data_IF_277810643113
#
_entry.id   IF_277810643113
#
_cell.length_a   1.000
_cell.length_b   1.000
_cell.length_c   1.000
_cell.angle_alpha   90.00
_cell.angle_beta   90.00
_cell.angle_gamma   90.00
#
_symmetry.space_group_name_H-M   'P 1'
#
loop_
_entity.id
_entity.type
_entity.pdbx_description
1 polymer ?
#
# COMPACT_ATOMS: atom_id res chain seq x y z
N UNK A 1 15.96 -9.20 -11.76
CA UNK A 1 15.52 -8.94 -13.15
C UNK A 1 14.60 -8.51 -13.28
N UNK A 2 13.43 -9.22 -13.34
CA UNK A 2 12.01 -8.89 -13.71
C UNK A 2 11.40 -7.40 -12.92
N UNK A 3 11.86 -7.60 -11.84
CA UNK A 3 11.13 -6.56 -10.70
C UNK A 3 11.83 -5.24 -10.94
N UNK A 4 13.15 -5.43 -11.05
CA UNK A 4 13.47 -3.71 -11.42
C UNK A 4 13.65 -3.02 -12.90
N UNK A 5 13.22 -4.00 -13.93
CA UNK A 5 12.94 -3.99 -15.04
C UNK A 5 11.35 -3.07 -15.33
N UNK A 6 10.90 -4.09 -14.64
CA UNK A 6 9.41 -3.38 -14.81
C UNK A 6 8.70 -2.09 -13.98
N UNK A 7 9.47 -1.90 -12.71
CA UNK A 7 9.59 -0.38 -12.08
C UNK A 7 10.23 0.93 -13.01
N UNK A 8 11.15 0.70 -14.02
CA UNK A 8 11.67 0.97 -15.10
C UNK A 8 10.68 1.35 -16.10
N UNK A 9 10.05 0.27 -16.58
CA UNK A 9 9.35 0.54 -17.81
C UNK A 9 8.18 1.33 -17.27
N UNK A 10 7.24 0.92 -16.20
CA UNK A 10 6.55 1.75 -15.70
C UNK A 10 6.68 3.35 -15.28
N UNK A 11 8.03 3.41 -14.98
CA UNK A 11 8.76 5.27 -14.97
C UNK A 11 8.85 5.50 -16.53
N UNK A 12 8.91 4.83 -17.36
CA UNK A 12 9.00 5.04 -18.90
C UNK A 12 7.23 5.59 -19.30
N UNK A 13 6.81 4.83 -19.04
CA UNK A 13 5.64 5.07 -19.57
C UNK A 13 5.32 6.46 -18.88
N UNK A 14 5.16 6.53 -17.52
CA UNK A 14 5.23 8.07 -16.41
C UNK A 14 5.61 8.79 -17.20
N UNK A 15 6.80 8.92 -17.54
CA UNK A 15 7.76 9.97 -18.09
C UNK A 15 7.10 10.15 -19.63
N UNK A 16 6.78 9.40 -20.43
CA UNK A 16 6.09 9.66 -21.91
C UNK A 16 4.83 10.15 -21.79
N UNK A 17 3.72 10.11 -20.51
CA UNK A 17 2.91 10.85 -20.50
C UNK A 17 3.32 12.51 -19.86
N UNK A 18 4.21 12.42 -19.37
CA UNK A 18 4.73 14.12 -18.38
C UNK A 18 4.96 15.15 -19.83
N UNK A 19 6.08 14.12 -20.62
CA UNK A 19 6.22 14.56 -21.78
C UNK A 19 5.40 14.83 -23.33
N UNK A 20 4.10 14.25 -23.30
CA UNK A 20 3.19 14.57 -24.28
C UNK A 20 2.55 16.06 -23.44
N UNK A 21 2.40 15.45 -22.14
CA UNK A 21 1.21 16.48 -21.68
C UNK A 21 2.05 17.92 -22.11
N UNK A 22 3.39 18.05 -21.81
CA UNK A 22 4.32 19.01 -21.44
C UNK A 22 4.07 19.65 -23.30
N UNK A 23 3.90 18.88 -24.25
CA UNK A 23 4.73 19.34 -25.87
C UNK A 23 2.79 19.30 -26.77
N UNK A 24 1.90 18.34 -26.06
CA UNK A 24 0.91 18.33 -26.56
C UNK A 24 -0.22 18.56 -25.77
N UNK A 25 -0.36 19.30 -24.62
CA UNK A 25 -1.42 19.14 -23.58
C UNK A 25 -2.39 19.75 -23.44
N UNK A 26 -2.63 21.02 -24.60
CA UNK A 26 -3.81 21.38 -25.23
C UNK A 26 -4.61 20.48 -26.14
N UNK A 27 -4.61 19.25 -26.51
CA UNK A 27 -5.28 18.19 -27.21
C UNK A 27 -6.01 17.76 -25.81
N UNK A 28 -5.95 17.93 -24.48
CA UNK A 28 -6.74 18.18 -23.56
C UNK A 28 -7.03 19.08 -23.03
N UNK A 29 -8.23 19.20 -23.85
CA UNK A 29 -9.27 20.28 -23.68
C UNK A 29 -9.46 20.83 -22.21
N UNK A 30 -9.75 19.91 -21.22
CA UNK A 30 -10.36 20.38 -19.98
C UNK A 30 -8.98 20.20 -18.97
N UNK A 31 -9.17 21.68 -18.68
CA UNK A 31 -7.83 21.82 -17.62
C UNK A 31 -7.66 20.99 -16.55
N UNK A 32 -8.60 20.29 -15.32
CA UNK A 32 -8.93 19.82 -14.51
C UNK A 32 -8.48 18.41 -14.96
N UNK A 33 -9.15 17.91 -16.35
CA UNK A 33 -8.99 16.13 -16.33
C UNK A 33 -6.98 16.50 -16.64
N UNK A 34 -6.21 17.36 -17.64
CA UNK A 34 -5.04 17.49 -17.59
C UNK A 34 -3.96 17.52 -16.39
N UNK A 35 -4.62 18.45 -15.51
CA UNK A 35 -4.24 18.88 -14.31
C UNK A 35 -3.72 17.07 -13.33
N UNK A 36 -5.00 16.45 -13.85
CA UNK A 36 -5.35 15.36 -12.99
C UNK A 36 -4.27 14.26 -13.84
N UNK A 37 -3.87 14.01 -14.94
CA UNK A 37 -3.39 12.95 -15.93
C UNK A 37 -1.83 13.40 -15.51
N UNK A 38 -1.40 14.76 -14.91
CA UNK A 38 0.09 15.24 -14.88
C UNK A 38 0.36 15.10 -13.59
N UNK A 39 -0.64 15.38 -12.63
CA UNK A 39 -0.33 14.74 -11.37
C UNK A 39 -0.39 12.97 -10.82
N UNK A 40 -0.72 12.45 -12.14
CA UNK A 40 -1.09 11.19 -11.59
C UNK A 40 0.22 10.44 -12.55
N UNK A 41 0.58 10.92 -13.41
CA UNK A 41 2.01 10.66 -13.67
C UNK A 41 3.11 10.94 -13.37
N UNK A 42 2.94 12.14 -12.18
CA UNK A 42 4.27 12.35 -11.02
C UNK A 42 4.35 11.37 -10.00
N UNK A 43 3.39 11.08 -9.51
CA UNK A 43 2.83 10.56 -8.36
C UNK A 43 3.43 8.81 -8.95
N UNK A 44 3.13 8.49 -9.68
CA UNK A 44 3.29 7.18 -10.10
C UNK A 44 5.21 6.78 -10.51
N UNK A 45 5.81 7.96 -11.12
CA UNK A 45 7.09 8.07 -11.30
C UNK A 45 7.74 8.40 -9.54
N UNK A 46 6.71 8.76 -8.93
CA UNK A 46 8.11 8.92 -7.56
C UNK A 46 7.75 7.68 -6.80
N UNK A 47 6.66 7.05 -6.77
CA UNK A 47 5.58 6.23 -6.30
C UNK A 47 6.89 4.52 -6.79
N UNK A 48 7.34 4.61 -7.87
CA UNK A 48 8.27 3.19 -8.64
C UNK A 48 9.35 4.16 -8.02
N UNK A 49 9.53 4.91 -8.31
CA UNK A 49 11.21 5.27 -8.01
C UNK A 49 11.69 5.09 -6.32
N UNK A 50 10.73 5.52 -5.72
CA UNK A 50 10.01 5.29 -3.91
C UNK A 50 10.79 3.50 -4.16
N UNK A 51 10.21 2.66 -4.90
CA UNK A 51 10.39 1.13 -4.74
C UNK A 51 11.47 1.19 -5.23
N UNK A 52 12.16 1.26 -5.83
CA UNK A 52 13.47 1.21 -6.44
C UNK A 52 14.24 1.56 -5.16
N UNK A 53 14.70 2.87 -4.47
CA UNK A 53 15.26 3.10 -3.58
C UNK A 53 14.47 2.25 -2.46
N UNK A 54 13.57 1.25 -1.91
CA UNK A 54 13.54 0.59 -1.00
C UNK A 54 13.64 -0.76 -0.95
N UNK A 55 13.78 -0.88 -2.39
CA UNK A 55 14.74 -2.51 -2.40
C UNK A 55 15.78 -2.44 -2.71
N UNK A 56 15.98 -1.77 -3.82
CA UNK A 56 17.68 -1.99 -4.07
C UNK A 56 18.61 -0.74 -3.34
N UNK A 57 18.18 0.05 -3.04
CA UNK A 57 18.83 1.08 -2.31
C UNK A 57 19.35 1.19 -1.26
N UNK A 58 20.33 1.62 -0.15
CA UNK A 58 20.78 1.64 0.75
C UNK A 58 19.71 1.57 2.41
N UNK A 59 20.28 1.48 3.62
CA UNK A 59 19.15 1.45 4.47
C UNK A 59 18.84 3.27 4.90
N UNK A 60 17.73 3.73 5.21
CA UNK A 60 17.82 5.03 5.62
C UNK A 60 18.57 5.74 6.55
N UNK A 61 18.91 5.11 7.39
CA UNK A 61 19.32 5.27 9.03
C UNK A 61 20.47 5.07 9.19
N UNK A 62 21.75 5.70 9.52
CA UNK A 62 23.16 5.28 9.76
C UNK A 62 23.36 3.94 8.77
N UNK A 63 23.30 4.25 7.74
CA UNK A 63 23.83 3.45 6.40
C UNK A 63 25.10 3.60 6.41
N UNK A 64 25.87 2.66 6.34
CA UNK A 64 27.38 1.83 6.34
C UNK A 64 28.05 1.67 4.90
N UNK A 65 26.88 1.13 3.93
CA UNK A 65 27.16 0.62 2.47
C UNK A 65 26.18 2.14 1.80
N UNK A 66 26.61 2.77 1.01
CA UNK A 66 26.18 3.74 -0.12
C UNK A 66 26.28 2.98 -1.44
N UNK A 67 24.92 3.13 -1.56
CA UNK A 67 23.83 3.09 -2.81
C UNK A 67 23.51 4.12 -3.62
N UNK A 68 24.32 4.56 -4.74
CA UNK A 68 23.71 5.70 -6.25
C UNK A 68 22.80 4.68 -6.72
N UNK A 69 21.99 5.10 -7.30
CA UNK A 69 20.62 5.00 -8.07
C UNK A 69 20.09 5.71 -9.35
N UNK A 70 20.03 5.37 -10.32
CA UNK A 70 19.34 6.05 -11.25
C UNK A 70 18.00 6.61 -11.39
N UNK A 71 18.13 8.17 -11.46
CA UNK A 71 16.29 8.53 -11.58
C UNK A 71 16.15 9.37 -12.56
N UNK A 72 14.80 7.91 -13.54
CA UNK A 72 14.75 8.74 -14.94
C UNK A 72 13.56 9.72 -14.81
N UNK A 73 13.89 10.71 -15.63
CA UNK A 73 12.67 11.79 -16.05
C UNK A 73 12.61 12.30 -17.67
N UNK A 74 13.30 11.50 -18.31
CA UNK A 74 12.95 11.82 -19.20
C UNK A 74 12.63 10.29 -20.31
N UNK A 75 11.96 10.14 -21.44
CA UNK A 75 12.36 9.34 -22.31
C UNK A 75 13.51 9.28 -22.75
N UNK A 76 14.67 7.95 -22.80
CA UNK A 76 15.74 8.30 -23.24
C UNK A 76 15.64 6.80 -23.76
N UNK A 77 16.99 6.46 -24.73
CA UNK A 77 18.13 5.52 -24.95
C UNK A 77 18.98 5.83 -24.51
N UNK A 78 19.39 6.64 -23.70
CA UNK A 78 20.91 6.97 -22.94
C UNK A 78 20.97 6.71 -21.27
N UNK A 79 22.32 5.98 -21.37
CA UNK A 79 21.87 5.79 -20.11
C UNK A 79 21.72 6.71 -19.40
N UNK A 80 21.02 6.72 -17.91
CA UNK A 80 20.28 7.91 -16.81
C UNK A 80 21.42 7.33 -15.86
N UNK A 81 21.79 9.27 -15.02
CA UNK A 81 22.30 9.35 -14.41
C UNK A 81 22.09 8.80 -13.03
N UNK A 82 23.32 8.55 -12.37
CA UNK A 82 23.09 7.87 -10.76
C UNK A 82 23.25 9.15 -9.84
N UNK A 83 22.35 8.96 -8.94
CA UNK A 83 22.16 10.02 -7.90
C UNK A 83 22.78 9.58 -6.65
N UNK A 84 23.06 10.50 -5.50
CA UNK A 84 23.23 9.95 -4.37
C UNK A 84 22.07 9.72 -3.32
N UNK A 85 22.13 8.69 -2.22
CA UNK A 85 20.67 8.80 -1.49
C UNK A 85 19.92 10.19 -1.33
N UNK A 86 20.87 11.14 -1.21
CA UNK A 86 20.13 12.69 -0.92
C UNK A 86 19.57 13.42 -1.83
N UNK A 87 20.51 13.13 -2.97
CA UNK A 87 19.79 13.43 -4.30
C UNK A 87 18.55 12.72 -4.78
N UNK A 88 18.34 11.19 -4.65
CA UNK A 88 17.43 10.89 -5.35
C UNK A 88 16.35 10.83 -4.23
N UNK A 89 15.88 11.10 -3.03
CA UNK A 89 15.18 11.47 -2.08
C UNK A 89 14.43 12.44 -2.34
N UNK A 90 15.44 13.78 -2.68
CA UNK A 90 14.82 14.95 -3.00
C UNK A 90 14.34 14.73 -4.00
N UNK A 91 14.45 14.18 -5.28
CA UNK A 91 14.06 13.97 -6.72
C UNK A 91 12.31 13.17 -6.51
N UNK A 92 12.04 12.62 -5.41
CA UNK A 92 11.16 11.75 -5.23
C UNK A 92 10.33 12.83 -4.34
N UNK A 93 9.94 13.87 -3.94
CA UNK A 93 9.70 14.71 -2.69
C UNK A 93 9.10 15.62 -3.76
N UNK A 94 10.09 16.45 -4.97
CA UNK A 94 9.67 16.69 -5.89
C UNK A 94 8.36 16.53 -7.12
N UNK A 95 8.70 15.06 -6.70
CA UNK A 95 7.66 14.89 -8.10
C UNK A 95 6.02 14.43 -7.39
N UNK A 96 6.23 14.16 -5.66
CA UNK A 96 5.64 14.48 -4.66
C UNK A 96 4.82 15.55 -5.04
N UNK A 97 5.38 16.70 -4.49
CA UNK A 97 4.96 18.21 -4.61
C UNK A 97 4.21 18.52 -5.63
N UNK A 98 4.79 18.09 -6.94
CA UNK A 98 4.49 18.83 -8.16
C UNK A 98 2.69 17.58 -7.91
N UNK A 99 2.58 16.45 -7.95
CA UNK A 99 1.74 15.57 -7.90
C UNK A 99 0.54 16.43 -6.75
N UNK A 100 1.21 16.45 -5.88
CA UNK A 100 -0.03 17.27 -4.71
C UNK A 100 -0.67 18.38 -5.06
N UNK A 101 0.21 19.53 -5.59
CA UNK A 101 -0.12 20.89 -6.01
C UNK A 101 -1.01 20.58 -7.32
N UNK A 102 -0.68 19.62 -8.10
CA UNK A 102 -1.69 19.21 -9.57
C UNK A 102 -3.27 18.58 -8.96
N UNK A 103 -3.00 17.73 -8.02
CA UNK A 103 -4.43 16.62 -7.43
C UNK A 103 -5.48 17.56 -6.45
N UNK A 104 -4.95 18.77 -5.92
CA UNK A 104 -5.63 19.62 -4.50
C UNK A 104 -6.80 20.30 -5.34
N UNK A 105 -6.63 20.60 -6.48
CA UNK A 105 -7.58 21.73 -6.97
C UNK A 105 -8.65 21.25 -7.97
N UNK A 106 -7.63 19.41 -8.43
CA UNK A 106 -8.59 19.12 -9.51
C UNK A 106 -9.03 18.02 -9.63
N UNK A 107 -8.48 16.93 -8.34
CA UNK A 107 -9.28 15.74 -8.13
C UNK A 107 -11.05 15.54 -7.70
N UNK A 108 -11.35 14.68 -8.52
CA UNK A 108 -13.34 14.69 -8.49
C UNK A 108 -12.98 14.21 -6.89
N UNK A 109 -12.19 13.36 -6.63
CA UNK A 109 -12.30 13.73 -4.99
C UNK A 109 -12.94 13.85 -3.78
N UNK A 110 -13.21 15.77 -4.45
CA UNK A 110 -13.22 16.63 -3.51
C UNK A 110 -15.05 16.95 -3.60
N UNK A 111 -15.22 16.49 -4.50
CA UNK A 111 -16.60 16.95 -5.00
C UNK A 111 -17.71 15.47 -4.80
N UNK A 112 -16.61 14.51 -4.95
CA UNK A 112 -17.33 13.23 -5.15
C UNK A 112 -16.89 12.24 -4.10
N UNK A 113 -17.67 11.30 -3.64
CA UNK A 113 -17.31 10.22 -2.84
C UNK A 113 -16.58 8.91 -3.66
N UNK A 114 -15.90 7.96 -3.14
CA UNK A 114 -15.05 6.84 -3.64
C UNK A 114 -16.29 5.96 -4.55
N UNK A 115 -17.40 5.80 -3.72
CA UNK A 115 -18.18 4.78 -4.37
C UNK A 115 -19.12 5.71 -5.14
N UNK A 116 -19.24 6.99 -5.06
CA UNK A 116 -19.70 7.48 -6.72
C UNK A 116 -18.98 7.32 -7.48
N UNK A 117 -17.78 7.57 -7.80
CA UNK A 117 -16.57 7.56 -8.47
C UNK A 117 -16.24 5.85 -8.78
N UNK A 118 -16.88 4.98 -8.38
CA UNK A 118 -16.55 3.33 -8.34
C UNK A 118 -17.48 3.35 -9.50
N UNK A 119 -18.93 3.72 -9.07
CA UNK A 119 -20.02 3.65 -9.77
C UNK A 119 -20.75 4.41 -10.51
N UNK A 120 -19.81 5.31 -11.17
CA UNK A 120 -20.71 6.84 -12.24
C UNK A 120 -20.82 5.82 -13.56
N UNK A 121 -20.54 4.58 -13.78
CA UNK A 121 -21.31 3.73 -15.16
C UNK A 121 -22.01 3.24 -14.84
N UNK A 122 -22.59 3.02 -13.92
CA UNK A 122 -23.74 1.87 -13.69
C UNK A 122 -25.02 2.26 -13.76
N UNK A 123 -26.03 1.49 -13.51
CA UNK A 123 -27.36 1.82 -13.68
C UNK A 123 -28.13 2.35 -12.81
N UNK A 124 -27.26 2.34 -11.69
CA UNK A 124 -27.85 3.17 -10.05
C UNK A 124 -28.78 4.75 -10.31
N UNK A 125 -30.15 4.74 -9.65
CA UNK A 125 -30.53 5.84 -9.67
C UNK A 125 -29.91 7.32 -9.25
N UNK A 126 -29.00 7.04 -8.61
CA UNK A 126 -28.02 8.41 -7.65
C UNK A 126 -26.58 8.34 -8.98
N UNK A 127 -26.09 7.48 -9.58
CA UNK A 127 -24.95 7.93 -10.11
C UNK A 127 -24.70 9.35 -10.82
N UNK A 128 -23.49 9.77 -10.77
CA UNK A 128 -23.37 11.17 -11.02
C UNK A 128 -22.91 11.02 -12.52
N UNK A 129 -22.58 12.13 -13.11
CA UNK A 129 -22.10 12.08 -14.65
C UNK A 129 -20.72 12.90 -14.28
N UNK A 130 -19.87 12.35 -14.67
CA UNK A 130 -18.40 12.91 -15.08
C UNK A 130 -18.35 13.20 -16.76
N UNK A 131 -17.68 14.36 -16.57
CA UNK A 131 -17.10 15.23 -17.85
C UNK A 131 -16.55 14.57 -19.04
N UNK A 132 -15.42 13.28 -18.11
CA UNK A 132 -14.49 12.65 -18.68
C UNK A 132 -14.75 11.14 -17.55
N UNK A 133 -14.99 9.99 -18.20
CA UNK A 133 -14.59 8.80 -17.58
C UNK A 133 -13.20 8.74 -17.12
N UNK A 134 -12.28 9.26 -17.72
CA UNK A 134 -10.81 9.09 -16.96
C UNK A 134 -10.85 9.95 -15.56
N UNK A 135 -11.96 10.75 -15.11
CA UNK A 135 -12.05 11.31 -13.81
C UNK A 135 -12.76 9.99 -12.85
N UNK A 136 -13.05 9.03 -13.26
CA UNK A 136 -13.81 7.94 -12.47
C UNK A 136 -12.75 7.01 -11.91
N UNK A 137 -13.03 5.96 -11.12
CA UNK A 137 -12.70 5.23 -10.29
C UNK A 137 -10.95 5.54 -9.77
N UNK A 138 -11.51 6.53 -8.85
CA UNK A 138 -10.54 7.19 -8.33
C UNK A 138 -9.54 6.42 -7.25
N UNK A 139 -10.45 5.46 -6.43
CA UNK A 139 -9.23 4.64 -5.83
C UNK A 139 -8.68 3.59 -6.25
N UNK A 140 -8.80 3.36 -7.40
CA UNK A 140 -7.97 2.87 -8.64
C UNK A 140 -6.88 3.34 -9.51
N UNK A 141 -6.41 4.82 -8.89
CA UNK A 141 -5.90 5.28 -9.26
C UNK A 141 -4.94 6.75 -7.89
N UNK A 142 -4.00 7.08 -8.45
CA UNK A 142 -3.50 8.13 -7.69
C UNK A 142 -4.11 9.40 -7.86
N UNK A 143 -5.03 9.48 -6.41
CA UNK A 143 -5.98 10.62 -6.19
C UNK A 143 -5.13 11.73 -4.98
N UNK A 144 -5.70 12.49 -4.52
CA UNK A 144 -4.62 13.83 -3.93
C UNK A 144 -5.10 12.46 -2.62
N UNK A 145 -5.34 11.69 -1.74
CA UNK A 145 -5.38 11.33 -0.73
C UNK A 145 -4.31 10.44 -1.11
N UNK A 146 -4.18 9.22 -2.28
CA UNK A 146 -3.34 8.66 -2.10
C UNK A 146 -1.71 8.95 -2.13
N UNK A 147 -1.95 10.39 -2.50
CA UNK A 147 -0.21 11.34 -2.95
C UNK A 147 -0.19 11.42 -1.33
N UNK A 148 -1.17 12.07 -0.46
CA UNK A 148 -0.82 12.32 0.75
C UNK A 148 -0.35 10.56 1.70
N UNK A 149 -1.49 9.23 1.49
CA UNK A 149 -0.49 8.68 2.23
C UNK A 149 0.75 8.32 1.37
N UNK A 150 1.56 8.47 0.04
CA UNK A 150 2.60 7.51 -0.48
C UNK A 150 4.24 8.87 0.17
N UNK A 151 3.47 10.49 0.32
CA UNK A 151 4.40 10.96 1.20
C UNK A 151 4.54 10.58 2.90
N UNK A 152 3.12 10.07 3.52
CA UNK A 152 3.19 9.74 4.93
C UNK A 152 4.53 8.50 4.58
N UNK A 153 4.08 7.53 4.05
CA UNK A 153 4.96 6.56 3.84
C UNK A 153 6.39 7.03 3.62
N UNK A 154 6.75 7.51 2.43
CA UNK A 154 7.68 8.33 1.78
C UNK A 154 8.92 9.10 3.38
N UNK A 155 8.44 10.17 3.89
CA UNK A 155 8.47 10.44 4.48
C UNK A 155 8.72 9.59 6.57
N UNK A 156 8.05 8.96 6.83
CA UNK A 156 8.38 8.16 7.33
C UNK A 156 9.98 6.96 7.24
N UNK A 157 9.85 6.46 5.63
CA UNK A 157 11.08 5.90 5.20
C UNK A 157 12.29 6.39 5.41
N UNK A 158 12.04 7.98 5.23
CA UNK A 158 13.59 8.53 5.30
C UNK A 158 13.17 8.98 6.58
N UNK A 159 12.64 8.76 7.46
CA UNK A 159 12.75 9.64 9.13
C UNK A 159 12.04 11.65 9.36
N UNK A 160 11.47 11.83 8.37
CA UNK A 160 11.18 13.08 8.50
C UNK A 160 9.48 12.83 9.03
N UNK A 161 9.92 12.70 10.54
CA UNK A 161 8.61 12.17 11.33
C UNK A 161 7.83 12.94 11.58
N UNK A 162 8.00 14.72 11.27
CA UNK A 162 6.91 15.93 11.68
C UNK A 162 5.61 15.72 9.76
N UNK A 163 7.14 15.32 9.05
CA UNK A 163 6.17 15.16 7.79
C UNK A 163 5.03 14.19 7.46
N UNK A 164 5.85 12.93 7.97
CA UNK A 164 4.83 11.47 7.93
C UNK A 164 3.53 11.93 8.87
N UNK A 165 3.95 12.40 10.15
CA UNK A 165 2.28 12.60 10.71
C UNK A 165 1.58 13.12 9.92
N UNK A 166 2.18 14.72 9.90
CA UNK A 166 0.59 15.80 9.02
C UNK A 166 0.43 15.17 7.41
N UNK A 167 1.11 14.44 6.96
CA UNK A 167 0.70 13.67 5.59
C UNK A 167 -0.80 12.43 6.46
N UNK A 168 0.26 11.56 6.85
CA UNK A 168 -0.98 10.48 7.30
C UNK A 168 -2.05 11.32 8.06
N UNK A 169 -2.16 12.21 8.89
CA UNK A 169 -3.38 13.00 9.24
C UNK A 169 -4.15 13.45 8.41
N UNK A 170 -3.79 13.60 7.69
CA UNK A 170 -4.07 14.74 6.32
C UNK A 170 -5.31 13.48 5.60
N UNK A 171 -4.83 12.33 5.44
CA UNK A 171 -5.45 11.36 4.90
C UNK A 171 -6.64 10.72 5.76
N UNK A 172 -5.87 10.18 7.52
CA UNK A 172 -7.07 10.41 8.55
C UNK A 172 -8.10 11.11 8.18
N UNK A 173 -7.85 12.83 8.67
CA UNK A 173 -9.09 13.37 8.80
C UNK A 173 -9.88 13.91 7.77
N UNK A 174 -9.30 13.45 6.84
CA UNK A 174 -9.89 13.41 5.24
C UNK A 174 -11.43 13.43 5.11
N UNK A 175 -12.37 14.33 4.80
CA UNK A 175 -14.10 14.24 5.04
C UNK A 175 -14.53 15.13 3.55
N UNK A 176 -15.45 14.33 3.13
CA UNK A 176 -16.58 14.38 2.00
C UNK A 176 -16.82 15.86 2.24
N UNK A 177 -17.44 16.59 0.95
CA UNK A 177 -18.05 18.03 1.06
C UNK A 177 -19.44 17.55 1.72
N UNK A 178 -20.05 16.83 2.25
CA UNK A 178 -21.17 16.06 2.93
C UNK A 178 -20.82 16.14 4.84
N UNK A 179 -19.33 16.38 4.81
CA UNK A 179 -18.91 16.37 6.56
C UNK A 179 -18.18 14.61 6.70
N UNK A 180 -18.81 13.96 5.74
CA UNK A 180 -18.60 12.34 6.25
C UNK A 180 -16.94 11.99 5.78
N UNK A 181 -16.56 10.65 6.63
CA UNK A 181 -15.00 10.63 6.32
C UNK A 181 -15.25 10.14 5.22
N UNK A 182 -14.12 10.40 3.95
CA UNK A 182 -13.60 9.93 2.82
C UNK A 182 -13.35 8.39 3.06
N UNK A 183 -12.64 8.10 4.21
CA UNK A 183 -12.01 6.93 3.98
C UNK A 183 -12.51 6.11 6.07
N UNK A 184 -12.80 4.60 6.30
CA UNK A 184 -12.75 4.38 7.72
C UNK A 184 -11.94 3.19 7.63
N UNK A 185 -11.55 3.20 9.28
CA UNK A 185 -11.32 1.75 9.19
C UNK A 185 -12.34 0.51 8.70
N UNK A 186 -12.03 -0.48 8.23
CA UNK A 186 -12.74 -1.74 8.03
C UNK A 186 -13.12 -2.57 9.34
N UNK A 187 -14.67 -2.47 9.22
CA UNK A 187 -14.83 -3.72 10.68
C UNK A 187 -15.66 -4.72 10.33
N UNK A 188 -16.05 -5.48 11.50
CA UNK A 188 -16.89 -6.60 11.30
C UNK A 188 -17.65 -7.03 10.03
N UNK A 189 -18.45 -5.73 9.64
CA UNK A 189 -19.32 -5.77 8.38
C UNK A 189 -18.26 -6.04 7.26
N UNK A 190 -17.29 -5.25 7.18
CA UNK A 190 -16.34 -6.04 5.58
C UNK A 190 -16.31 -6.74 5.44
N UNK A 191 -15.22 -7.58 6.91
CA UNK A 191 -15.29 -9.33 7.16
C UNK A 191 -16.12 -10.23 6.86
N UNK A 192 -17.85 -9.64 6.92
CA UNK A 192 -18.74 -10.91 6.84
C UNK A 192 -19.24 -10.36 5.22
N UNK A 193 -18.98 -9.83 4.79
CA UNK A 193 -19.25 -9.29 3.43
C UNK A 193 -17.98 -10.30 2.56
N UNK A 194 -17.13 -11.09 3.09
CA UNK A 194 -15.62 -11.75 2.16
C UNK A 194 -15.23 -10.33 2.00
N UNK A 195 -14.92 -8.94 2.15
CA UNK A 195 -14.57 -8.35 2.08
C UNK A 195 -12.99 -8.21 2.78
N UNK A 196 -12.22 -9.22 2.08
CA UNK A 196 -10.92 -9.50 3.07
C UNK A 196 -10.17 -8.85 2.92
N UNK A 197 -9.35 -8.27 1.90
CA UNK A 197 -8.30 -7.52 1.56
C UNK A 197 -8.66 -6.04 1.97
N UNK A 198 -9.89 -5.57 2.44
CA UNK A 198 -10.65 -4.19 3.07
C UNK A 198 -10.42 -3.38 2.14
N UNK A 199 -11.19 -3.66 1.09
CA UNK A 199 -11.13 -2.30 0.13
C UNK A 199 -11.71 -0.87 0.53
N UNK A 200 -12.81 -0.83 1.53
CA UNK A 200 -13.24 0.17 2.33
C UNK A 200 -12.19 1.03 2.98
N UNK A 201 -11.04 0.46 3.17
CA UNK A 201 -9.35 1.15 3.77
C UNK A 201 -8.66 1.56 2.42
N UNK A 202 -8.73 1.08 1.18
CA UNK A 202 -7.62 1.74 0.39
C UNK A 202 -7.90 2.93 -0.18
N UNK A 203 -7.07 3.75 -0.12
CA UNK A 203 -6.82 4.97 -0.33
C UNK A 203 -6.20 5.10 -1.78
N UNK A 204 -5.48 3.99 -1.97
CA UNK A 204 -4.83 3.62 -3.16
C UNK A 204 -4.97 1.88 -3.78
N UNK A 205 -5.71 1.59 -4.89
CA UNK A 205 -5.56 -0.09 -4.92
C UNK A 205 -5.39 -0.44 -6.71
N UNK A 206 -4.90 -1.75 -7.03
CA UNK A 206 -5.15 -1.79 -7.76
C UNK A 206 -6.31 -2.94 -8.17
N UNK A 207 -6.91 -2.90 -9.39
CA UNK A 207 -8.01 -3.66 -9.79
C UNK A 207 -7.37 -5.15 -10.90
N UNK A 208 -7.08 -6.56 -10.42
CA UNK A 208 -7.05 -7.51 -10.92
C UNK A 208 -7.73 -8.18 -11.01
N UNK A 209 -8.11 -8.34 -12.51
CA UNK A 209 -9.42 -9.60 -12.58
C UNK A 209 -8.79 -10.82 -12.96
N UNK A 210 -7.53 -11.18 -12.96
CA UNK A 210 -7.13 -12.45 -12.48
C UNK A 210 -6.63 -13.18 -11.20
N UNK A 211 -6.73 -11.65 -10.31
CA UNK A 211 -6.99 -12.25 -8.70
C UNK A 211 -7.04 -13.30 -8.13
N UNK A 212 -8.41 -14.07 -8.50
CA UNK A 212 -8.90 -15.03 -8.42
C UNK A 212 -8.30 -16.28 -9.01
N UNK A 213 -7.88 -16.38 -10.28
CA UNK A 213 -6.49 -17.76 -10.59
C UNK A 213 -5.41 -17.63 -9.62
N UNK A 214 -4.70 -16.04 -9.50
CA UNK A 214 -3.77 -16.37 -8.71
C UNK A 214 -3.55 -16.63 -7.33
N UNK A 215 -4.82 -16.63 -6.64
CA UNK A 215 -5.51 -16.63 -4.97
C UNK A 215 -5.55 -18.44 -5.51
N UNK A 216 -6.11 -19.00 -6.49
CA UNK A 216 -6.28 -20.53 -6.38
C UNK A 216 -5.29 -20.99 -6.55
N UNK A 217 -4.30 -20.66 -7.46
CA UNK A 217 -3.19 -21.47 -6.89
C UNK A 217 -2.08 -21.06 -6.40
N UNK A 218 -2.20 -20.52 -5.48
CA UNK A 218 -1.28 -20.22 -4.26
C UNK A 218 -1.82 -20.60 -3.29
N UNK A 219 -3.10 -20.16 -3.00
CA UNK A 219 -3.88 -20.49 -1.40
C UNK A 219 -4.73 -22.01 -1.67
N UNK A 220 -5.12 -22.58 -2.57
CA UNK A 220 -6.17 -23.43 -2.78
C UNK A 220 -5.91 -24.40 -2.42
N UNK A 221 -6.39 -25.38 -1.37
CA UNK A 221 -5.90 -26.09 -0.37
C UNK A 221 -6.56 -27.79 -0.94
N UNK A 222 -7.49 -27.87 -2.12
CA UNK A 222 -8.03 -28.77 -2.77
C UNK A 222 -6.48 -29.33 -3.55
N UNK A 223 -5.25 -28.17 -3.70
CA UNK A 223 -4.35 -28.70 -4.31
C UNK A 223 -2.96 -28.99 -3.53
N UNK A 224 -3.37 -29.12 -2.14
CA UNK A 224 -2.33 -29.42 -1.18
C UNK A 224 -1.04 -30.46 -1.60
N UNK A 225 -1.53 -31.37 -2.72
CA UNK A 225 -0.41 -32.06 -3.29
C UNK A 225 0.34 -31.08 -4.15
N UNK A 226 -0.01 -30.27 -4.41
CA UNK A 226 1.12 -29.54 -5.06
C UNK A 226 2.02 -28.64 -4.57
N UNK A 227 3.36 -28.76 -4.48
CA UNK A 227 4.48 -27.71 -3.79
C UNK A 227 4.04 -26.60 -3.81
N UNK A 228 3.60 -25.88 -3.97
CA UNK A 228 3.11 -24.42 -4.40
C UNK A 228 2.01 -23.67 -3.35
N UNK A 229 1.47 -24.80 -3.31
CA UNK A 229 0.22 -23.83 -1.98
C UNK A 229 1.20 -23.28 -0.50
N UNK A 230 0.85 -21.94 -0.66
CA UNK A 230 1.14 -21.26 0.86
C UNK A 230 0.78 -21.05 1.88
N UNK A 231 0.95 -22.15 2.83
CA UNK A 231 0.06 -22.20 4.27
C UNK A 231 1.17 -21.81 5.44
N UNK A 232 0.59 -21.95 6.76
CA UNK A 232 1.57 -21.32 7.99
C UNK A 232 0.59 -22.70 8.81
N UNK A 233 2.27 -22.76 9.54
CA UNK A 233 1.97 -23.49 10.68
C UNK A 233 0.91 -22.59 11.88
N UNK A 234 0.31 -23.61 12.38
CA UNK A 234 -1.23 -22.62 13.99
C UNK A 234 -0.21 -22.46 15.01
N UNK A 235 1.16 -22.98 15.51
CA UNK A 235 2.24 -21.95 16.36
C UNK A 235 2.45 -20.87 15.70
N UNK A 236 2.80 -20.73 14.67
CA UNK A 236 3.12 -19.37 13.95
C UNK A 236 2.30 -18.15 13.73
N UNK A 237 1.57 -18.78 13.75
CA UNK A 237 0.13 -17.56 13.72
C UNK A 237 -0.36 -17.55 14.95
N UNK A 238 -0.18 -18.69 16.12
CA UNK A 238 -0.49 -18.07 17.83
C UNK A 238 0.66 -17.07 18.05
N UNK A 239 2.12 -17.12 17.19
CA UNK A 239 3.20 -16.32 17.67
C UNK A 239 2.45 -14.88 16.87
N UNK A 240 1.95 -14.48 16.12
CA UNK A 240 1.63 -13.28 15.06
C UNK A 240 0.93 -13.12 16.05
N UNK A 241 -0.10 -13.25 16.61
CA UNK A 241 -1.19 -12.62 17.58
C UNK A 241 -1.10 -13.06 18.83
N UNK A 242 0.21 -13.36 19.40
CA UNK A 242 0.66 -13.53 20.68
C UNK A 242 0.21 -12.30 21.50
N UNK A 243 -0.09 -11.93 22.62
CA UNK A 243 -0.64 -10.79 23.23
C UNK A 243 -1.94 -9.92 23.01
N UNK A 244 -2.66 -10.98 21.83
CA UNK A 244 -3.94 -10.13 21.65
C UNK A 244 -5.52 -11.19 22.03
N UNK A 245 -6.35 -10.71 22.32
CA UNK A 245 -7.85 -12.07 22.45
C UNK A 245 -7.71 -12.16 20.94
N UNK A 246 -7.85 -13.39 20.27
CA UNK A 246 -8.02 -13.95 19.33
C UNK A 246 -9.19 -14.26 19.40
N UNK A 247 -10.21 -14.70 19.84
CA UNK A 247 -11.86 -15.02 19.45
C UNK A 247 -12.57 -14.10 19.20
N UNK A 248 -12.15 -12.79 19.23
CA UNK A 248 -13.14 -11.74 18.35
C UNK A 248 -12.08 -11.34 17.37
N UNK A 249 -11.35 -11.34 17.13
CA UNK A 249 -10.21 -10.73 16.40
C UNK A 249 -10.62 -10.94 14.87
N UNK A 250 -11.10 -10.07 13.97
CA UNK A 250 -11.17 -10.10 12.49
C UNK A 250 -9.88 -10.87 11.93
N UNK A 251 -9.12 -10.24 12.06
CA UNK A 251 -7.97 -10.66 11.26
C UNK A 251 -7.49 -11.59 11.57
N UNK A 252 -7.56 -12.24 13.01
CA UNK A 252 -7.45 -13.85 13.16
C UNK A 252 -8.69 -14.82 12.68
N UNK A 253 -9.34 -14.38 12.35
CA UNK A 253 -10.93 -15.07 12.49
C UNK A 253 -11.28 -14.93 11.02
N UNK A 254 -11.11 -14.21 10.24
CA UNK A 254 -11.62 -14.32 8.81
C UNK A 254 -10.23 -14.02 7.67
N UNK A 255 -8.97 -13.52 7.96
CA UNK A 255 -7.80 -13.23 7.45
C UNK A 255 -6.84 -14.33 7.36
N UNK A 256 -7.51 -15.83 8.16
CA UNK A 256 -7.01 -16.99 7.94
C UNK A 256 -7.99 -18.19 7.82
N UNK A 257 -7.89 -18.97 7.10
CA UNK A 257 -8.95 -20.24 7.00
C UNK A 257 -8.00 -21.13 7.64
N UNK A 258 -8.28 -21.42 9.38
CA UNK A 258 -7.87 -22.63 9.87
C UNK A 258 -8.68 -23.59 10.27
N UNK A 259 -9.16 -23.98 9.27
CA UNK A 259 -10.01 -25.39 9.12
C UNK A 259 -9.63 -25.92 8.13
N UNK A 260 -8.59 -25.34 7.32
CA UNK A 260 -7.88 -25.92 6.44
C UNK A 260 -6.45 -27.44 6.79
N UNK A 261 -6.83 -28.45 6.46
CA UNK A 261 -5.70 -29.67 6.61
C UNK A 261 -5.26 -30.17 5.37
N UNK A 262 -3.83 -30.74 5.84
CA UNK A 262 -3.29 -31.26 4.94
C UNK A 262 -3.84 -33.15 4.85
N UNK A 263 -3.36 -33.90 3.78
CA UNK A 263 -4.18 -35.05 3.71
C UNK A 263 -3.58 -36.26 4.69
N UNK A 264 -2.40 -35.72 6.07
CA UNK A 264 -2.65 -36.87 7.13
C UNK A 264 -3.46 -35.85 8.31
N UNK A 265 -4.34 -34.85 8.25
CA UNK A 265 -5.46 -34.42 8.77
C UNK A 265 -4.40 -33.66 9.56
N UNK A 266 -3.59 -32.81 9.41
CA UNK A 266 -2.57 -31.83 10.41
C UNK A 266 -3.30 -30.37 9.57
N UNK A 267 -3.46 -29.62 10.86
CA UNK A 267 -4.05 -28.19 10.58
C UNK A 267 -2.63 -26.98 9.24
N UNK A 268 -3.71 -26.69 8.49
CA UNK A 268 -2.69 -26.14 7.19
C UNK A 268 -2.98 -24.85 7.30
N UNK A 269 -3.35 -23.79 8.14
CA UNK A 269 -3.76 -22.49 7.58
C UNK A 269 -3.57 -21.85 6.63
N UNK A 270 -4.53 -21.25 6.02
CA UNK A 270 -4.32 -20.73 5.02
C UNK A 270 -4.27 -19.00 4.81
N UNK A 271 -3.74 -18.26 4.20
CA UNK A 271 -4.38 -16.71 3.97
C UNK A 271 -5.27 -16.74 2.91
N UNK A 272 -6.22 -16.13 3.72
CA UNK A 272 -7.68 -15.58 3.25
C UNK A 272 -8.00 -14.51 2.67
N UNK A 273 -6.96 -13.63 2.81
CA UNK A 273 -7.14 -11.94 2.68
C UNK A 273 -7.44 -11.82 1.04
N UNK A 274 -7.22 -12.96 -0.37
CA UNK A 274 -7.43 -12.36 -1.62
C UNK A 274 -8.64 -13.19 -1.80
N UNK A 275 -9.33 -14.18 -1.12
CA UNK A 275 -10.35 -15.34 -1.37
C UNK A 275 -11.94 -14.86 -1.81
N UNK A 276 -12.06 -15.21 -2.65
CA UNK A 276 -13.30 -15.30 -3.19
C UNK A 276 -14.38 -16.49 -3.25
N UNK A 277 -15.38 -16.31 -2.87
CA UNK A 277 -16.69 -16.76 -2.75
C UNK A 277 -17.18 -17.48 -4.09
N UNK A 278 -16.72 -18.76 -5.11
CA UNK A 278 -17.08 -19.37 -6.32
C UNK A 278 -18.50 -19.33 -6.08
N UNK A 279 -19.10 -19.36 -5.32
CA UNK A 279 -20.78 -19.94 -5.22
C UNK A 279 -21.54 -18.26 -4.73
N UNK A 280 -20.62 -16.91 -4.68
CA UNK A 280 -21.40 -16.14 -4.36
C UNK A 280 -21.38 -15.22 -5.87
N UNK A 281 -22.41 -14.69 -6.47
CA UNK A 281 -22.84 -14.05 -7.04
C UNK A 281 -22.37 -12.66 -7.41
N UNK A 282 -21.79 -11.60 -7.76
CA UNK A 282 -21.23 -9.92 -7.30
C UNK A 282 -21.51 -9.46 -8.82
N UNK A 283 -21.91 -8.18 -8.49
CA UNK A 283 -22.21 -7.15 -9.53
C UNK A 283 -20.85 -7.03 -10.24
N UNK A 284 -20.82 -6.23 -11.49
CA UNK A 284 -19.89 -6.16 -12.52
C UNK A 284 -18.49 -5.53 -11.60
N UNK A 285 -19.31 -3.98 -10.84
CA UNK A 285 -18.83 -3.25 -10.13
C UNK A 285 -18.19 -3.81 -9.01
N UNK A 286 -19.26 -4.43 -8.06
CA UNK A 286 -19.12 -5.15 -7.05
C UNK A 286 -17.18 -6.39 -6.78
N UNK A 287 -17.75 -6.68 -8.17
CA UNK A 287 -16.54 -7.68 -8.13
C UNK A 287 -15.29 -7.22 -8.55
N UNK A 288 -15.22 -6.14 -9.37
CA UNK A 288 -14.08 -5.00 -9.76
C UNK A 288 -13.74 -4.22 -8.75
N UNK A 289 -14.07 -2.92 -7.64
CA UNK A 289 -14.40 -2.67 -6.37
C UNK A 289 -14.01 -3.19 -5.04
N UNK A 290 -14.59 -4.67 -5.17
CA UNK A 290 -14.66 -5.36 -3.66
C UNK A 290 -13.61 -6.32 -3.47
N UNK A 291 -13.85 -7.19 -4.69
CA UNK A 291 -13.68 -8.70 -4.91
C UNK A 291 -11.73 -8.77 -5.40
N UNK A 292 -11.72 -8.16 -6.53
CA UNK A 292 -10.25 -8.19 -7.64
C UNK A 292 -9.36 -6.69 -7.15
N UNK A 293 -9.05 -6.51 -5.92
CA UNK A 293 -8.41 -5.39 -4.96
C UNK A 293 -7.30 -6.03 -4.50
N UNK A 294 -6.48 -5.57 -5.09
CA UNK A 294 -4.80 -5.33 -4.28
C UNK A 294 -4.66 -4.43 -3.47
N UNK A 295 -4.68 -4.33 -2.39
CA UNK A 295 -4.24 -2.96 -1.61
C UNK A 295 -2.67 -2.50 -2.34
N UNK A 296 -2.80 -1.45 -2.13
CA UNK A 296 -1.26 -0.53 -2.69
C UNK A 296 -1.04 0.32 -0.90
N UNK A 297 -1.87 1.24 -0.64
CA UNK A 297 -1.98 1.93 0.74
C UNK A 297 -3.64 1.51 1.11
N UNK A 298 -3.55 1.42 2.39
CA UNK A 298 -4.32 1.25 3.36
C UNK A 298 -4.78 2.69 4.38
N UNK A 299 -5.85 2.53 4.45
CA UNK A 299 -6.16 3.90 6.10
C UNK A 299 -5.64 3.45 7.30
N UNK A 300 -5.11 2.03 7.18
CA UNK A 300 -4.63 1.12 8.63
C UNK A 300 -3.42 1.55 8.69
N UNK A 301 -2.50 1.94 7.55
CA UNK A 301 -1.18 2.33 7.75
C UNK A 301 -0.93 3.61 7.78
N UNK A 302 -1.55 4.10 8.07
CA UNK A 302 -2.22 5.91 8.07
C UNK A 302 -1.81 6.06 9.66
N UNK A 303 -2.67 5.31 10.36
CA UNK A 303 -2.71 4.84 11.45
C UNK A 303 -1.79 5.19 12.44
N UNK A 304 -1.13 3.36 11.93
CA UNK A 304 0.69 2.81 12.24
C UNK A 304 1.14 4.73 12.20
N UNK A 305 1.58 5.05 11.11
CA UNK A 305 2.34 6.09 10.65
C UNK A 305 2.18 7.19 11.89
N UNK A 306 0.83 7.68 11.76
CA UNK A 306 0.79 8.84 12.69
C UNK A 306 0.89 8.34 14.37
N UNK A 307 0.53 6.79 14.79
CA UNK A 307 0.66 6.44 15.81
C UNK A 307 2.27 6.73 16.18
N UNK A 308 2.92 5.92 15.56
CA UNK A 308 4.55 5.98 15.50
C UNK A 308 5.24 6.85 15.61
N UNK A 309 4.61 8.47 14.81
CA UNK A 309 5.34 9.51 14.85
C UNK A 309 4.43 10.93 15.18
N UNK A 310 3.50 10.09 16.20
CA UNK A 310 3.12 11.55 17.26
C UNK A 310 4.05 12.11 18.50
N UNK A 311 4.17 13.15 18.89
CA UNK A 311 4.90 13.57 19.91
C UNK A 311 3.51 13.19 21.16
N UNK A 312 2.19 12.82 20.86
CA UNK A 312 1.74 13.43 22.08
C UNK A 312 1.06 11.45 22.24
N UNK A 313 1.88 10.91 23.50
CA UNK A 313 0.93 9.46 23.74
C UNK A 313 -0.02 9.50 23.90
N UNK A 314 -1.03 10.50 24.22
CA UNK A 314 -2.40 10.54 24.45
C UNK A 314 -3.26 10.19 23.32
N UNK A 315 -2.83 11.43 22.32
CA UNK A 315 -3.48 11.00 20.97
C UNK A 315 -2.82 9.46 20.23
N UNK A 316 -1.76 8.96 20.40
CA UNK A 316 -1.18 7.90 19.92
C UNK A 316 -2.31 6.67 20.18
N UNK A 317 -2.63 6.60 21.93
CA UNK A 317 -3.22 6.30 22.69
C UNK A 317 -4.87 5.91 22.05
N UNK A 318 -5.31 7.19 21.87
CA UNK A 318 -6.95 7.10 21.61
C UNK A 318 -6.60 6.50 19.99
N UNK A 319 -5.53 6.90 19.12
CA UNK A 319 -5.77 6.18 17.75
C UNK A 319 -5.64 4.82 17.42
N UNK A 320 -4.70 4.19 18.38
CA UNK A 320 -4.72 2.85 19.00
C UNK A 320 -5.74 2.36 19.33
N UNK A 321 -6.86 2.63 20.38
CA UNK A 321 -7.80 2.34 20.53
C UNK A 321 -9.04 2.04 19.45
N UNK A 322 -9.38 3.25 19.16
CA UNK A 322 -9.27 3.30 17.64
C UNK A 322 -9.54 2.28 16.79
N UNK A 323 -8.61 2.02 16.65
CA UNK A 323 -7.80 1.25 15.42
C UNK A 323 -7.98 -0.46 15.50
N UNK A 324 -7.79 -0.89 17.21
CA UNK A 324 -8.16 -1.86 17.65
C UNK A 324 -9.56 -1.83 17.80
N UNK A 325 -10.34 -1.25 17.81
CA UNK A 325 -12.09 -0.92 18.19
C UNK A 325 -12.23 -1.85 16.59
N UNK A 326 -11.44 -0.72 15.80
CA UNK A 326 -12.36 -1.77 14.48
C UNK A 326 -11.85 -3.12 13.97
N UNK A 327 -10.59 -3.69 14.57
CA UNK A 327 -10.54 -4.82 14.60
C UNK A 327 -11.22 -6.01 15.39
N UNK A 328 -12.23 -5.37 16.01
CA UNK A 328 -12.98 -6.03 17.04
C UNK A 328 -12.11 -6.83 18.55
N UNK A 329 -11.35 -5.40 19.31
CA UNK A 329 -10.04 -5.76 19.96
C UNK A 329 -10.62 -5.58 20.75
N UNK A 330 -10.69 -5.37 22.18
CA UNK A 330 -10.70 -4.34 23.26
C UNK A 330 -9.22 -3.77 23.41
N UNK A 331 -8.93 -2.84 23.96
CA UNK A 331 -7.63 -2.28 24.07
C UNK A 331 -7.37 -1.26 24.92
N UNK A 332 -6.40 -1.32 25.64
CA UNK A 332 -5.83 -0.08 26.75
C UNK A 332 -4.91 0.67 26.02
N UNK A 333 -4.73 2.15 26.50
CA UNK A 333 -3.80 2.59 25.83
C UNK A 333 -2.35 2.57 26.76
N UNK A 334 -1.04 2.78 26.05
CA UNK A 334 0.49 2.20 26.54
C UNK A 334 1.00 3.52 27.69
N UNK A 335 1.30 2.97 28.74
CA UNK A 335 1.97 3.98 29.32
C UNK A 335 3.42 4.62 28.76
N UNK A 336 3.80 3.97 27.62
CA UNK A 336 5.12 4.86 27.26
C UNK A 336 5.19 5.01 26.01
N UNK A 337 5.92 5.60 24.84
CA UNK A 337 6.00 5.76 23.53
C UNK A 337 6.59 4.05 23.38
N UNK A 338 7.85 4.10 23.94
CA UNK A 338 8.65 2.60 23.50
C UNK A 338 7.28 1.36 23.71
N UNK A 339 6.96 1.33 24.50
CA UNK A 339 5.91 0.13 25.00
C UNK A 339 5.13 0.40 23.21
N UNK A 340 4.54 1.55 23.26
CA UNK A 340 3.12 1.52 21.83
C UNK A 340 4.55 1.20 20.72
N UNK A 341 5.70 1.66 20.31
CA UNK A 341 6.20 1.08 19.07
C UNK A 341 6.98 0.08 18.95
N UNK A 342 6.77 -0.64 20.23
CA UNK A 342 7.18 -1.83 20.00
C UNK A 342 5.58 -2.90 19.62
N UNK A 343 4.65 -2.46 20.43
CA UNK A 343 3.84 -3.23 19.79
C UNK A 343 3.07 -2.69 17.77
N UNK A 344 3.13 -1.15 17.93
CA UNK A 344 3.16 -0.89 16.71
C UNK A 344 3.51 -1.92 15.33
N UNK A 345 4.95 -2.62 15.69
CA UNK A 345 5.76 -3.35 14.80
C UNK A 345 5.23 -4.69 14.66
N UNK A 346 4.24 -4.93 15.94
CA UNK A 346 3.47 -6.45 15.79
C UNK A 346 1.98 -6.25 14.91
N UNK A 347 1.49 -4.60 15.31
CA UNK A 347 0.35 -4.56 14.28
C UNK A 347 0.86 -4.59 12.95
N UNK A 348 2.14 -3.98 12.36
CA UNK A 348 2.17 -4.36 11.15
C UNK A 348 2.45 -5.53 10.46
N UNK A 349 2.91 -6.45 11.45
CA UNK A 349 3.16 -7.76 11.15
C UNK A 349 2.26 -8.55 10.54
N UNK A 350 0.97 -8.05 11.50
CA UNK A 350 -0.39 -8.64 11.49
C UNK A 350 -1.35 -8.18 10.29
N UNK A 351 -1.07 -7.00 10.46
CA UNK A 351 -2.18 -5.85 9.45
C UNK A 351 -1.68 -6.26 8.14
N UNK A 352 -0.25 -6.16 7.89
CA UNK A 352 0.08 -6.44 6.25
C UNK A 352 0.58 -8.16 6.02
N UNK A 353 0.34 -8.79 6.89
CA UNK A 353 0.47 -10.01 6.22
C UNK A 353 -0.04 -10.22 4.63
N UNK A 354 0.99 -10.78 4.00
CA UNK A 354 0.79 -11.22 2.69
C UNK A 354 0.70 -9.69 1.21
N UNK A 355 1.06 -8.50 2.04
CA UNK A 355 1.15 -7.67 1.53
C UNK A 355 2.31 -6.69 0.82
N UNK A 356 3.29 -7.23 1.32
CA UNK A 356 4.74 -7.24 0.87
C UNK A 356 5.45 -6.14 1.88
N UNK A 357 4.96 -5.39 2.82
CA UNK A 357 5.37 -4.22 3.82
C UNK A 357 6.19 -4.35 4.79
N UNK A 358 6.12 -5.93 4.66
CA UNK A 358 7.45 -6.28 6.50
C UNK A 358 8.96 -6.01 6.06
N UNK A 359 9.25 -6.54 4.68
CA UNK A 359 10.94 -6.04 4.35
C UNK A 359 10.78 -4.93 4.56
N UNK A 360 10.20 -4.00 3.85
CA UNK A 360 10.75 -2.22 4.07
C UNK A 360 10.04 -1.77 5.41
N UNK A 361 9.94 -2.28 6.40
CA UNK A 361 9.39 -1.97 7.67
C UNK A 361 10.56 -1.52 9.00
N UNK A 362 11.22 -3.74 8.45
CA UNK A 362 12.34 -3.82 9.06
C UNK A 362 13.84 -3.09 8.35
N UNK A 363 13.79 -2.75 7.33
CA UNK A 363 14.76 -1.94 6.39
C UNK A 363 14.82 -0.71 7.20
N UNK A 364 13.40 0.09 7.04
CA UNK A 364 13.18 1.44 7.71
C UNK A 364 13.71 1.36 8.98
N UNK A 365 13.24 0.46 10.14
CA UNK A 365 14.18 0.58 11.18
C UNK A 365 15.47 0.18 11.50
N UNK A 366 16.38 -0.19 10.39
CA UNK A 366 17.62 -1.25 10.55
C UNK A 366 17.52 -2.18 11.47
N UNK A 367 16.61 -2.58 11.15
CA UNK A 367 15.93 -4.11 12.51
C UNK A 367 17.26 -5.15 12.42
N UNK A 368 18.09 -5.91 13.35
CA UNK A 368 18.88 -6.69 13.65
C UNK A 368 18.08 -8.22 13.53
N UNK A 369 17.24 -8.39 14.01
CA UNK A 369 16.36 -9.43 14.18
C UNK A 369 15.00 -9.42 13.46
N UNK A 370 14.38 -10.42 12.75
CA UNK A 370 13.27 -10.50 12.01
C UNK A 370 12.71 -11.81 12.92
N UNK A 371 10.64 -11.48 13.23
CA UNK A 371 10.02 -12.67 13.01
C UNK A 371 10.16 -13.96 12.37
N UNK A 372 10.55 -14.84 13.47
CA UNK A 372 11.28 -16.20 12.86
C UNK A 372 12.28 -16.55 11.80
N UNK A 373 13.07 -15.77 11.97
CA UNK A 373 14.67 -15.89 11.97
C UNK A 373 15.09 -15.86 12.97
N UNK A 374 16.21 -17.21 12.55
CA UNK A 374 17.15 -17.39 13.66
C UNK A 374 18.47 -16.67 13.80
N UNK A 375 18.74 -16.14 12.64
CA UNK A 375 19.93 -15.80 12.10
C UNK A 375 19.58 -14.29 12.52
N UNK A 376 20.67 -13.32 12.90
CA UNK A 376 20.90 -12.02 12.52
C UNK A 376 20.50 -11.53 11.04
N UNK A 377 20.21 -10.22 10.85
CA UNK A 377 20.44 -9.62 9.87
C UNK A 377 21.21 -8.41 9.91
N UNK A 378 22.11 -8.21 8.74
CA UNK A 378 22.95 -6.88 8.49
C UNK A 378 22.45 -6.12 7.72
N UNK A 379 23.48 -5.09 7.43
CA UNK A 379 22.44 -4.08 6.03
C UNK A 379 22.73 -4.87 4.85
N UNK A 380 23.72 -5.23 4.72
CA UNK A 380 23.72 -5.99 3.07
C UNK A 380 22.76 -6.91 2.66
N UNK A 381 21.82 -7.21 3.69
CA UNK A 381 20.39 -8.11 3.63
C UNK A 381 19.17 -7.41 3.05
N UNK A 382 19.34 -6.45 3.60
CA UNK A 382 18.07 -5.16 2.91
C UNK A 382 18.59 -4.64 1.41
N UNK A 383 19.32 -4.75 1.00
CA UNK A 383 19.97 -4.29 -0.08
C UNK A 383 19.87 -5.62 -1.78
N UNK A 384 18.75 -5.34 -2.27
CA UNK A 384 18.56 -6.43 -2.94
C UNK A 384 19.44 -5.99 -4.09
N UNK A 385 20.25 -7.23 -4.82
CA UNK A 385 21.75 -6.98 -6.05
C UNK A 385 20.74 -6.44 -6.96
N UNK A 386 21.56 -5.14 -7.82
CA UNK A 386 21.22 -4.94 -8.96
C UNK A 386 21.01 -5.57 -9.63
N UNK A 387 20.37 -5.86 -11.03
CA UNK A 387 20.51 -6.68 -12.64
C UNK A 387 21.87 -6.46 -13.13
N UNK A 388 22.71 -7.65 -12.96
CA UNK A 388 23.76 -7.65 -13.91
C UNK A 388 24.35 -6.81 -15.06
N UNK A 389 23.55 -6.46 -15.87
CA UNK A 389 22.92 -5.12 -16.97
C UNK A 389 23.15 -3.75 -16.74
N UNK A 390 23.17 -3.53 -15.25
CA UNK A 390 23.47 -1.90 -14.63
C UNK A 390 24.75 -2.16 -14.43
N UNK A 391 26.23 -3.48 -14.33
CA UNK A 391 27.17 -3.20 -14.20
C UNK A 391 28.21 -3.65 -15.01
N UNK A 392 27.01 -4.29 -16.55
CA UNK A 392 27.50 -4.42 -17.84
C UNK A 392 26.23 -4.20 -18.74
N UNK A 393 26.44 -2.94 -19.27
CA UNK A 393 25.42 -2.58 -20.41
C UNK A 393 25.53 -3.02 -21.71
N UNK A 394 26.39 -3.74 -21.83
CA UNK A 394 26.63 -4.73 -23.15
C UNK A 394 25.77 -6.40 -22.63
N UNK A 395 25.82 -6.68 -21.64
CA UNK A 395 24.81 -7.71 -21.71
C UNK A 395 23.35 -8.15 -21.86
#
# INVERSE_FOLDING_TARGET
KNIYGGLYNVIVQANAVLQNIRDNGQVITDDATRAVIEGEAYAIRAFCHFDVLRLFGQIPKNATIQVALPYAETVSIKAVAYYSYTDFITKIEDDLTKAETLLKDNDPIFKYTFNQLNRFESSDANKITLEDAYMGYRQFRFNYYAVKALEARFFMYIGETAKAYAAAKAVIDAKNADGTKVLTLAGTEDYNKGNFALPSECVLALNNFELEDYVNDLFAVDKLNNFTVLYMNVSKIADLFSGQQTSANNRYNFAWDMSKTDLSGVNKPVLHKYYQDPDASYSSVDLATQKQVVPLIRLSEMYLIAMETTTSLAEANTMYIDYMQARNIPAEGFKSQEDLRVEIVNEYRREFFGEGQMFFTYKRMGATTMLWRNEDVSEENYIVALPDTEYNPNL
#
